data_IF_785102592914
#
_entry.id   IF_785102592914
#
_cell.length_a   1.000
_cell.length_b   1.000
_cell.length_c   1.000
_cell.angle_alpha   90.00
_cell.angle_beta   90.00
_cell.angle_gamma   90.00
#
_symmetry.space_group_name_H-M   'P 1'
#
loop_
_entity.id
_entity.type
_entity.pdbx_description
1 polymer ?
#
# COMPACT_ATOMS: atom_id res chain seq x y z
N UNK A 1 52.08 0.95 11.82
CA UNK A 1 51.64 1.29 10.27
C UNK A 1 50.29 0.80 10.07
N UNK A 2 49.79 -0.72 10.16
CA UNK A 2 49.13 -1.66 9.99
C UNK A 2 47.51 -1.26 11.11
N UNK A 3 48.07 -0.62 12.26
CA UNK A 3 46.36 -0.51 13.24
C UNK A 3 45.82 0.40 12.47
N UNK A 4 46.69 1.59 12.14
CA UNK A 4 45.95 2.73 11.82
C UNK A 4 44.78 2.62 9.99
N UNK A 5 45.60 1.42 9.57
CA UNK A 5 44.76 1.16 8.34
C UNK A 5 43.65 0.24 8.58
N UNK A 6 43.99 -0.59 9.51
CA UNK A 6 42.12 -1.50 10.51
C UNK A 6 41.32 -0.60 10.85
N UNK A 7 42.01 -0.03 11.20
CA UNK A 7 40.70 1.22 12.25
C UNK A 7 40.11 1.67 11.23
N UNK A 8 40.97 2.74 10.27
CA UNK A 8 40.19 3.45 9.20
C UNK A 8 39.17 2.28 8.70
N UNK A 9 39.83 1.09 7.74
CA UNK A 9 39.23 0.20 7.18
C UNK A 9 37.45 -0.03 8.28
N UNK A 10 37.49 -0.41 9.44
CA UNK A 10 36.88 -0.95 10.41
C UNK A 10 35.88 0.89 10.32
N UNK A 11 36.53 1.80 10.50
CA UNK A 11 35.44 3.30 10.21
C UNK A 11 34.78 3.63 9.50
N UNK A 12 35.68 2.90 7.70
CA UNK A 12 34.71 2.72 6.67
C UNK A 12 33.30 1.79 6.35
N UNK A 13 33.58 0.62 7.40
CA UNK A 13 32.70 0.12 7.14
C UNK A 13 31.64 -0.04 8.36
N UNK A 14 32.14 0.91 9.05
CA UNK A 14 30.46 0.83 10.09
C UNK A 14 29.77 2.59 9.29
N UNK A 15 30.08 3.15 9.01
CA UNK A 15 29.82 4.27 7.91
C UNK A 15 28.92 3.84 6.95
N UNK A 16 29.42 2.62 5.96
CA UNK A 16 29.01 2.29 5.04
C UNK A 16 27.61 1.62 5.42
N UNK A 17 27.66 0.90 6.84
CA UNK A 17 26.55 0.04 7.13
C UNK A 17 25.80 1.25 7.44
N UNK A 18 25.67 2.02 8.08
CA UNK A 18 25.03 3.38 9.00
C UNK A 18 23.92 3.68 7.52
N UNK A 19 24.57 4.23 6.57
CA UNK A 19 24.32 4.77 5.14
C UNK A 19 23.41 3.65 4.71
N UNK A 20 23.47 2.81 4.43
CA UNK A 20 22.78 1.55 3.94
C UNK A 20 21.50 1.13 5.11
N UNK A 21 21.66 1.32 6.40
CA UNK A 21 20.73 1.44 7.28
C UNK A 21 19.78 2.53 7.06
N UNK A 22 20.48 3.50 7.21
CA UNK A 22 19.36 4.58 6.63
C UNK A 22 18.79 5.03 5.55
N UNK A 23 19.39 4.47 4.38
CA UNK A 23 18.33 4.07 3.45
C UNK A 23 17.26 3.42 3.32
N UNK A 24 17.39 1.92 4.21
CA UNK A 24 16.45 1.33 4.31
C UNK A 24 15.25 1.93 4.96
N UNK A 25 15.58 2.25 6.45
CA UNK A 25 14.81 3.53 6.79
C UNK A 25 14.05 4.02 6.54
N UNK A 26 14.83 5.06 5.66
CA UNK A 26 13.90 6.10 4.31
C UNK A 26 13.11 5.37 3.67
N UNK A 27 13.44 4.32 3.09
CA UNK A 27 12.37 3.70 2.00
C UNK A 27 10.76 3.04 2.76
N UNK A 28 11.40 2.98 4.24
CA UNK A 28 10.08 2.23 4.34
C UNK A 28 9.05 3.43 5.11
N UNK A 29 9.58 4.45 5.33
CA UNK A 29 9.09 5.43 6.17
C UNK A 29 8.13 6.81 5.05
N UNK A 30 8.96 6.52 3.64
CA UNK A 30 8.09 7.73 2.72
C UNK A 30 7.94 6.26 1.96
N UNK A 31 7.32 5.28 2.24
CA UNK A 31 6.70 4.49 1.25
C UNK A 31 5.05 4.59 1.44
N UNK A 32 4.59 5.08 0.01
CA UNK A 32 3.00 5.48 0.13
C UNK A 32 2.13 4.63 -1.02
N UNK A 33 0.78 4.53 -1.19
CA UNK A 33 -0.22 4.13 -1.44
C UNK A 33 -0.56 5.32 -2.61
N UNK A 34 -0.36 4.60 -3.97
CA UNK A 34 -0.67 5.39 -5.42
C UNK A 34 -1.79 4.76 -6.07
N UNK A 35 -2.73 5.51 -5.93
CA UNK A 35 -4.14 5.03 -6.65
C UNK A 35 -4.25 5.62 -8.19
N UNK A 36 -4.56 4.87 -9.47
CA UNK A 36 -4.91 5.91 -10.39
C UNK A 36 -6.18 5.01 -11.03
N UNK A 37 -6.53 6.05 -11.01
CA UNK A 37 -8.45 5.68 -12.14
C UNK A 37 -8.29 6.08 -13.46
N UNK A 38 -7.97 4.78 -14.19
CA UNK A 38 -7.69 4.55 -15.32
C UNK A 38 -8.23 4.69 -16.21
N UNK A 39 -8.48 4.47 -17.64
CA UNK A 39 -9.34 4.50 -18.63
C UNK A 39 -10.20 2.50 -18.42
N UNK A 40 -9.96 1.61 -18.19
CA UNK A 40 -10.39 0.32 -18.42
C UNK A 40 -10.13 -0.13 -16.92
N UNK A 41 -9.18 0.64 -16.30
CA UNK A 41 -9.01 -0.23 -14.76
C UNK A 41 -8.50 0.85 -13.37
N UNK A 42 -8.38 0.35 -12.28
CA UNK A 42 -7.90 1.30 -11.25
C UNK A 42 -6.47 0.27 -11.31
N UNK A 43 -5.73 1.56 -11.33
CA UNK A 43 -4.21 0.78 -10.88
C UNK A 43 -4.29 0.81 -9.30
N UNK A 44 -3.69 0.44 -8.20
CA UNK A 44 -3.63 0.72 -6.97
C UNK A 44 -1.86 0.35 -6.62
N UNK A 45 -1.09 0.96 -6.29
CA UNK A 45 0.65 0.54 -5.84
C UNK A 45 1.10 0.62 -4.68
N UNK A 46 1.70 -0.38 -4.35
CA UNK A 46 2.45 0.38 -2.82
C UNK A 46 3.61 -0.71 -2.32
N UNK A 47 4.84 0.03 -3.15
CA UNK A 47 6.04 -0.25 -2.81
C UNK A 47 6.49 -0.95 -3.94
N UNK A 48 6.32 -2.85 -3.35
CA UNK A 48 6.57 -3.42 -4.72
C UNK A 48 5.56 -4.33 -5.05
N UNK A 49 4.36 -3.66 -4.48
CA UNK A 49 2.85 -4.56 -4.58
C UNK A 49 2.42 -3.64 -5.60
N UNK A 50 1.68 -4.35 -6.11
CA UNK A 50 0.80 -3.39 -7.14
C UNK A 50 -0.67 -4.21 -7.77
N UNK A 51 -1.48 -3.78 -7.91
CA UNK A 51 -3.27 -4.66 -7.78
C UNK A 51 -3.64 -3.55 -9.42
N UNK A 52 -4.29 -4.17 -10.06
CA UNK A 52 -4.99 -3.86 -11.63
C UNK A 52 -6.60 -4.58 -11.19
N UNK A 53 -7.26 -3.86 -11.49
CA UNK A 53 -8.72 -4.54 -11.00
C UNK A 53 -9.84 -3.62 -11.85
N UNK A 54 -10.13 -4.27 -13.39
CA UNK A 54 -10.50 -4.11 -14.65
C UNK A 54 -12.55 -3.57 -14.14
N UNK A 55 -12.83 -2.71 -14.83
CA UNK A 55 -13.91 -2.11 -14.10
C UNK A 55 -15.20 -3.18 -14.89
N UNK A 56 -14.83 -4.32 -15.67
CA UNK A 56 -16.05 -5.00 -16.52
C UNK A 56 -15.49 -6.42 -15.30
N UNK A 57 -14.70 -6.43 -14.07
CA UNK A 57 -14.56 -7.28 -13.08
C UNK A 57 -15.44 -7.05 -11.78
N UNK A 58 -15.49 -5.51 -12.10
CA UNK A 58 -16.21 -4.96 -10.41
C UNK A 58 -17.89 -5.21 -10.78
N UNK A 59 -18.26 -6.27 -9.16
CA UNK A 59 -19.01 -6.37 -9.17
C UNK A 59 -20.10 -5.08 -8.16
N UNK A 60 -19.24 -4.59 -6.97
CA UNK A 60 -19.55 -3.83 -6.47
C UNK A 60 -18.61 -2.97 -5.42
N UNK A 61 -18.98 -1.42 -5.20
CA UNK A 61 -18.13 -0.21 -4.70
C UNK A 61 -18.39 0.38 -3.88
N UNK A 62 -18.19 0.08 -2.46
CA UNK A 62 -18.44 1.05 -1.35
C UNK A 62 -17.25 1.36 -0.39
N UNK A 63 -17.77 2.54 0.10
CA UNK A 63 -17.16 3.46 1.25
C UNK A 63 -17.53 3.01 2.65
N UNK A 64 -16.58 2.76 3.21
CA UNK A 64 -16.39 2.52 4.67
C UNK A 64 -15.69 3.21 5.49
N UNK A 65 -16.27 3.90 7.07
CA UNK A 65 -15.44 4.42 7.79
C UNK A 65 -14.57 3.05 8.78
N UNK A 66 -14.81 1.84 8.57
CA UNK A 66 -13.80 0.98 9.46
C UNK A 66 -13.92 -0.37 8.78
N UNK A 67 -12.66 -0.92 8.92
CA UNK A 67 -12.61 -2.52 8.53
C UNK A 67 -11.71 -2.71 9.66
N UNK A 68 -12.42 -4.80 9.69
CA UNK A 68 -11.17 -5.69 10.31
C UNK A 68 -10.17 -6.08 9.33
N UNK A 69 -8.75 -5.24 9.75
CA UNK A 69 -7.27 -6.06 8.80
C UNK A 69 -7.74 -7.73 8.85
N UNK A 70 -7.68 -8.02 9.54
CA UNK A 70 -7.35 -9.59 10.06
C UNK A 70 -5.99 -10.07 9.99
N UNK A 71 -5.37 -10.79 9.44
CA UNK A 71 -4.33 -11.67 9.08
C UNK A 71 -3.35 -11.16 7.67
N UNK A 72 -2.19 -10.77 8.02
CA UNK A 72 -0.94 -10.53 7.03
C UNK A 72 -0.44 -12.04 6.57
N UNK A 73 -0.59 -12.06 5.12
CA UNK A 73 -0.56 -13.33 4.03
C UNK A 73 0.70 -13.04 3.44
N UNK A 74 0.73 -12.17 2.72
CA UNK A 74 2.01 -11.38 2.46
C UNK A 74 2.19 -10.22 1.46
N UNK A 75 3.02 -9.60 1.74
CA UNK A 75 3.37 -7.83 1.66
C UNK A 75 3.81 -7.09 2.48
N UNK A 76 3.55 -6.02 2.78
CA UNK A 76 3.91 -5.33 3.44
C UNK A 76 3.05 -4.49 4.89
N UNK A 77 4.07 -4.55 5.98
CA UNK A 77 3.29 -4.08 7.15
C UNK A 77 4.36 -2.37 8.01
N UNK A 78 4.23 -1.54 7.28
CA UNK A 78 5.00 -0.53 7.24
C UNK A 78 4.14 0.13 8.48
N UNK A 79 5.61 1.91 8.96
CA UNK A 79 4.85 2.06 9.95
C UNK A 79 3.72 3.18 9.63
N UNK A 80 3.28 3.49 8.46
CA UNK A 80 2.46 4.26 7.96
C UNK A 80 1.48 3.59 7.12
N UNK A 81 1.78 2.27 6.65
CA UNK A 81 0.58 1.75 5.62
C UNK A 81 0.80 0.11 5.79
N UNK A 82 -0.54 -0.49 5.34
CA UNK A 82 -0.28 -1.93 5.09
C UNK A 82 -0.70 -2.29 3.48
N UNK A 83 -0.03 -2.83 2.77
CA UNK A 83 0.28 -3.29 1.46
C UNK A 83 0.39 -4.70 1.57
N UNK A 84 -0.33 -5.21 -0.01
CA UNK A 84 -0.48 -6.60 0.04
C UNK A 84 -1.55 -7.50 -0.08
N UNK A 85 -1.40 -8.97 0.56
CA UNK A 85 -2.84 -9.56 0.57
C UNK A 85 -2.52 -10.09 2.08
N UNK A 86 -4.40 -9.90 2.34
CA UNK A 86 -4.83 -10.25 4.17
C UNK A 86 -5.62 -10.59 3.71
N UNK A 87 -6.01 -11.56 5.61
CA UNK A 87 -6.95 -12.29 4.98
C UNK A 87 -7.85 -11.71 6.26
N UNK A 88 -8.78 -11.80 5.89
CA UNK A 88 -9.54 -11.80 7.56
C UNK A 88 -11.36 -12.64 7.29
N UNK A 89 -12.38 -13.00 8.12
CA UNK A 89 -13.44 -13.53 7.75
C UNK A 89 -14.54 -13.02 6.95
N UNK A 90 -14.40 -11.72 6.69
CA UNK A 90 -15.67 -10.59 6.10
C UNK A 90 -15.08 -10.59 4.74
N UNK A 91 -13.97 -10.92 4.20
CA UNK A 91 -13.48 -10.66 2.51
C UNK A 91 -12.76 -11.65 2.57
N UNK A 92 -12.20 -13.18 3.30
CA UNK A 92 -11.51 -13.98 3.24
C UNK A 92 -10.24 -13.68 2.62
N UNK A 93 -9.81 -13.88 2.26
CA UNK A 93 -8.41 -13.72 1.67
C UNK A 93 -8.47 -12.50 -0.19
N UNK A 94 -7.73 -10.88 0.16
CA UNK A 94 -8.41 -9.86 0.05
C UNK A 94 -7.46 -9.11 -0.26
N UNK A 95 -6.93 -7.98 -1.15
CA UNK A 95 -5.97 -7.20 -1.41
C UNK A 95 -6.15 -5.73 -0.35
N UNK A 96 -5.27 -5.39 0.33
CA UNK A 96 -5.27 -4.23 0.85
C UNK A 96 -3.60 -3.28 0.61
N UNK A 97 -4.51 -2.27 0.35
CA UNK A 97 -3.60 -0.72 0.49
C UNK A 97 -4.07 0.27 0.78
N UNK A 98 -3.58 0.83 2.62
CA UNK A 98 -4.31 2.07 2.83
C UNK A 98 -3.14 2.39 3.91
N UNK A 99 -3.08 3.62 3.95
CA UNK A 99 -2.92 4.74 4.96
C UNK A 99 -3.61 4.06 6.34
N UNK A 100 -2.83 3.80 7.55
CA UNK A 100 -3.39 3.66 8.77
C UNK A 100 -3.92 4.09 9.65
N UNK A 101 -3.41 5.37 9.28
CA UNK A 101 -4.11 6.74 10.15
C UNK A 101 -5.25 7.65 9.47
N UNK A 102 -5.70 7.12 8.27
CA UNK A 102 -6.84 7.68 7.48
C UNK A 102 -8.15 6.14 7.68
N UNK A 103 -9.09 6.60 8.48
CA UNK A 103 -10.39 5.65 8.40
C UNK A 103 -11.64 6.34 7.75
N UNK A 104 -10.85 5.95 6.34
CA UNK A 104 -12.11 6.28 5.19
C UNK A 104 -11.76 4.84 3.75
N UNK A 105 -12.18 4.48 3.97
CA UNK A 105 -11.92 3.01 2.62
C UNK A 105 -12.65 2.77 2.01
N UNK A 106 -12.12 3.06 0.54
CA UNK A 106 -12.36 2.45 -0.76
C UNK A 106 -12.73 0.78 -0.86
N UNK A 107 -13.79 -0.21 -0.57
CA UNK A 107 -14.04 -1.36 -0.94
C UNK A 107 -14.38 -1.92 -1.95
N UNK A 108 -13.59 -2.66 -3.17
CA UNK A 108 -13.97 -2.97 -4.30
C UNK A 108 -14.53 -4.20 -4.57
N UNK A 109 -15.50 -4.56 -4.64
CA UNK A 109 -15.65 -6.04 -4.83
C UNK A 109 -15.31 -6.52 -6.20
N UNK A 110 -14.75 -7.58 -6.58
CA UNK A 110 -14.72 -7.92 -8.30
C UNK A 110 -14.34 -9.60 -8.19
N UNK A 111 -14.38 -9.97 -9.65
CA UNK A 111 -14.73 -11.65 -9.39
C UNK A 111 -13.67 -12.29 -8.91
N UNK A 112 -12.34 -11.90 -8.72
CA UNK A 112 -11.45 -12.30 -8.07
C UNK A 112 -11.44 -12.16 -6.57
N UNK A 113 -12.23 -11.42 -5.39
CA UNK A 113 -12.35 -11.36 -4.67
C UNK A 113 -12.57 -9.65 -4.30
N UNK A 114 -12.01 -9.14 -3.33
CA UNK A 114 -12.11 -8.02 -2.33
C UNK A 114 -10.57 -7.09 -2.77
N UNK A 115 -10.66 -6.28 -3.05
CA UNK A 115 -9.55 -5.23 -2.59
C UNK A 115 -10.35 -3.72 -1.91
N UNK A 116 -9.20 -3.35 -1.04
CA UNK A 116 -9.09 -2.21 0.35
C UNK A 116 -8.36 -1.46 -0.20
N UNK A 117 -9.01 -0.03 0.21
CA UNK A 117 -7.59 1.01 -0.53
C UNK A 117 -8.03 2.35 0.26
N UNK A 118 -7.07 3.27 0.42
CA UNK A 118 -7.56 4.52 0.77
C UNK A 118 -5.97 5.12 0.21
N UNK A 119 -6.79 7.15 0.36
CA UNK A 119 -5.67 7.49 -0.26
C UNK A 119 -4.93 8.64 1.28
N UNK A 120 -3.83 9.12 1.69
CA UNK A 120 -3.16 9.51 2.45
C UNK A 120 -4.22 10.48 3.19
N UNK A 121 -5.18 11.08 2.51
CA UNK A 121 -6.10 11.92 3.05
C UNK A 121 -7.90 11.38 3.05
N UNK A 122 -8.50 11.91 3.79
CA UNK A 122 -9.88 11.61 3.85
C UNK A 122 -10.58 11.89 2.80
N UNK A 123 -10.42 13.30 2.13
CA UNK A 123 -11.01 14.28 1.30
C UNK A 123 -10.28 13.74 -0.46
N UNK A 124 -8.75 12.99 -0.33
CA UNK A 124 -8.70 12.68 -1.28
C UNK A 124 -9.02 10.50 -1.85
N UNK A 125 -9.72 10.06 -0.89
CA UNK A 125 -10.44 9.03 -0.60
C UNK A 125 -11.68 9.52 -1.29
N UNK A 126 -12.13 10.45 -0.51
CA UNK A 126 -13.88 10.52 -1.41
C UNK A 126 -13.80 11.40 -2.67
N UNK A 127 -12.88 12.09 -3.13
CA UNK A 127 -12.34 12.07 -4.41
C UNK A 127 -12.34 10.74 -5.64
N UNK A 128 -11.06 10.18 -4.97
CA UNK A 128 -10.79 8.65 -5.62
C UNK A 128 -12.16 8.20 -5.75
N UNK A 129 -13.17 8.02 -4.69
CA UNK A 129 -14.18 7.31 -4.49
C UNK A 129 -15.51 7.60 -6.32
N UNK A 130 -15.69 8.83 -6.36
CA UNK A 130 -16.23 9.90 -6.74
C UNK A 130 -16.05 9.59 -8.05
N UNK A 131 -14.35 9.79 -8.65
CA UNK A 131 -13.47 9.47 -9.67
C UNK A 131 -13.93 7.73 -10.56
N UNK A 132 -13.49 7.02 -9.33
CA UNK A 132 -14.67 5.35 -10.35
C UNK A 132 -15.85 4.94 -10.27
N UNK A 133 -16.54 5.62 -9.12
CA UNK A 133 -17.90 6.36 -9.63
C UNK A 133 -18.71 6.35 -11.04
N UNK A 134 -17.48 7.64 -11.38
CA UNK A 134 -17.81 8.23 -12.78
C UNK A 134 -17.02 7.41 -13.85
N UNK A 135 -16.22 6.43 -13.78
CA UNK A 135 -15.63 5.48 -14.77
C UNK A 135 -17.04 4.20 -14.90
N UNK A 136 -17.49 4.09 -13.90
CA UNK A 136 -18.38 2.78 -13.87
C UNK A 136 -20.27 3.18 -14.48
N UNK A 137 -20.28 4.39 -14.58
CA UNK A 137 -21.60 5.24 -15.24
C UNK A 137 -21.43 5.16 -16.73
N UNK A 138 -20.28 4.59 -17.18
CA UNK A 138 -19.85 4.90 -18.45
C UNK A 138 -19.79 3.79 -18.87
#
# INVERSE_FOLDING_TARGET
>A
MEIKEQVGKRKTGIILSAVIVAAIAALLIFSKVSITVGEQAITVKAGLERSVIAYEDIVKVEKVSSITVGKRIMGADLIKIYSGTFKNEQYGRYRLYIYKDVSNYIVVEHKEGFAVFNSDTTERTDSLYEDILEKLKR
#
